data_IF_964221487941
#
_entry.id   IF_964221487941
#
_cell.length_a   1.000
_cell.length_b   1.000
_cell.length_c   1.000
_cell.angle_alpha   90.00
_cell.angle_beta   90.00
_cell.angle_gamma   90.00
#
_symmetry.space_group_name_H-M   'P 1'
#
loop_
_entity.id
_entity.type
_entity.pdbx_description
1 polymer ?
#
# COMPACT_ATOMS: atom_id res chain seq x y z
N UNK A 1 -7.15 -14.18 18.92
CA UNK A 1 -8.14 -12.92 17.75
C UNK A 1 -8.21 -13.73 16.55
N UNK A 2 -8.65 -13.34 15.75
CA UNK A 2 -9.22 -13.90 14.60
C UNK A 2 -7.80 -13.35 13.85
N UNK A 3 -7.20 -13.89 12.34
CA UNK A 3 -6.40 -13.91 11.87
C UNK A 3 -6.06 -13.17 11.28
N UNK A 4 -5.23 -11.78 11.22
CA UNK A 4 -5.41 -10.43 10.77
C UNK A 4 -5.15 -11.06 8.85
N UNK A 5 -6.00 -10.23 7.90
CA UNK A 5 -5.63 -10.57 6.81
C UNK A 5 -6.38 -9.36 5.78
N UNK A 6 -6.04 -9.19 4.75
CA UNK A 6 -6.33 -8.00 4.03
C UNK A 6 -6.41 -8.43 2.33
N UNK A 7 -7.15 -7.56 1.36
CA UNK A 7 -6.60 -7.89 0.02
C UNK A 7 -6.07 -6.72 -1.09
N UNK A 8 -5.03 -6.83 -1.67
CA UNK A 8 -5.26 -5.40 -2.81
C UNK A 8 -5.28 -5.78 -3.78
N UNK A 9 -6.22 -4.90 -4.31
CA UNK A 9 -6.43 -4.55 -5.39
C UNK A 9 -6.24 -3.23 -6.02
N UNK A 10 -5.84 -3.30 -7.39
CA UNK A 10 -5.07 -2.64 -8.33
C UNK A 10 -5.78 -2.37 -9.60
N UNK A 11 -5.77 -2.76 -10.70
CA UNK A 11 -6.24 -1.70 -11.92
C UNK A 11 -6.03 -2.83 -12.96
N UNK A 12 -6.15 -4.28 -12.77
CA UNK A 12 -6.16 -5.50 -13.21
C UNK A 12 -7.60 -6.21 -13.64
N UNK A 13 -8.38 -5.54 -12.97
CA UNK A 13 -9.74 -6.18 -13.05
C UNK A 13 -11.04 -4.45 -13.19
N UNK A 14 -11.88 -5.08 -14.01
CA UNK A 14 -13.13 -3.92 -13.74
C UNK A 14 -13.47 -3.55 -12.10
N UNK A 15 -13.80 -2.41 -12.29
CA UNK A 15 -14.38 -2.18 -10.32
C UNK A 15 -15.67 -2.85 -9.82
N UNK A 16 -16.16 -3.19 -10.97
CA UNK A 16 -17.45 -4.04 -10.67
C UNK A 16 -17.07 -5.16 -10.20
N UNK A 17 -15.72 -5.97 -10.53
CA UNK A 17 -15.13 -7.10 -10.19
C UNK A 17 -14.49 -6.88 -8.90
N UNK A 18 -13.45 -6.14 -8.62
CA UNK A 18 -13.63 -5.89 -7.46
C UNK A 18 -14.27 -5.63 -6.47
N UNK A 19 -15.79 -5.08 -6.37
CA UNK A 19 -16.54 -5.27 -5.36
C UNK A 19 -16.87 -6.20 -5.17
N UNK A 20 -17.12 -7.38 -5.94
CA UNK A 20 -17.54 -8.77 -6.10
C UNK A 20 -16.59 -9.44 -4.81
N UNK A 21 -15.13 -9.19 -5.47
CA UNK A 21 -13.94 -9.71 -4.51
C UNK A 21 -14.42 -8.93 -3.09
N UNK A 22 -14.19 -7.87 -2.67
CA UNK A 22 -14.30 -7.20 -1.57
C UNK A 22 -15.72 -8.16 -0.79
N UNK A 23 -16.78 -7.90 -1.49
CA UNK A 23 -17.96 -9.14 -0.35
C UNK A 23 -17.55 -9.98 -0.46
N UNK A 24 -16.76 -11.04 -1.59
CA UNK A 24 -16.26 -12.25 -1.18
C UNK A 24 -15.10 -12.36 0.26
N UNK A 25 -14.17 -11.47 -0.15
CA UNK A 25 -13.27 -11.55 0.62
C UNK A 25 -13.97 -11.20 2.33
N UNK A 26 -15.14 -10.03 2.20
CA UNK A 26 -15.44 -10.12 3.88
C UNK A 26 -16.39 -11.43 4.24
N UNK A 27 -16.98 -12.25 3.38
CA UNK A 27 -17.64 -13.46 3.46
C UNK A 27 -16.58 -14.49 4.17
N UNK A 28 -15.74 -14.21 3.70
CA UNK A 28 -13.85 -14.83 4.23
C UNK A 28 -13.55 -14.56 5.44
N UNK A 29 -14.13 -13.51 6.02
CA UNK A 29 -13.03 -13.24 7.08
C UNK A 29 -11.99 -12.38 6.92
N UNK A 30 -11.66 -11.49 5.83
CA UNK A 30 -10.75 -10.78 5.81
C UNK A 30 -11.09 -9.53 6.23
N UNK A 31 -10.13 -8.50 6.32
CA UNK A 31 -9.77 -7.54 7.52
C UNK A 31 -10.48 -5.93 6.47
N UNK A 32 -9.78 -6.06 5.17
CA UNK A 32 -9.64 -5.17 4.91
C UNK A 32 -9.74 -5.34 3.70
N UNK A 33 -9.88 -3.80 2.52
CA UNK A 33 -9.61 -4.12 1.08
C UNK A 33 -8.47 -2.49 1.22
N UNK A 34 -7.32 -2.96 0.41
CA UNK A 34 -6.61 -1.47 0.25
C UNK A 34 -6.74 -1.42 -1.12
N UNK A 35 -6.54 -0.41 -1.86
CA UNK A 35 -7.09 0.14 -2.98
C UNK A 35 -5.41 1.12 -2.96
N UNK A 36 -5.07 0.50 -4.61
CA UNK A 36 -4.36 1.07 -5.08
C UNK A 36 -4.48 2.65 -5.97
N UNK A 37 -3.38 3.27 -5.98
CA UNK A 37 -3.74 4.49 -7.08
C UNK A 37 -2.41 4.54 -7.47
N UNK A 38 -2.63 3.83 -8.76
CA UNK A 38 -1.76 3.49 -9.93
C UNK A 38 -1.43 4.56 -11.10
N UNK A 39 -0.61 4.66 -11.39
CA UNK A 39 0.26 5.84 -12.44
C UNK A 39 -0.42 6.08 -13.27
N UNK A 40 -1.76 6.99 -13.34
CA UNK A 40 -2.80 7.22 -14.23
C UNK A 40 -3.27 6.37 -14.81
N UNK A 41 -3.40 5.16 -14.21
CA UNK A 41 -4.66 3.94 -14.50
C UNK A 41 -5.73 3.72 -14.09
N UNK A 42 -5.85 3.95 -12.65
CA UNK A 42 -6.81 4.36 -11.88
C UNK A 42 -6.39 5.32 -10.60
N UNK A 43 -7.54 6.24 -10.09
CA UNK A 43 -7.49 6.74 -8.72
C UNK A 43 -8.50 5.74 -7.75
N UNK A 44 -7.75 6.34 -6.61
CA UNK A 44 -7.98 5.10 -5.45
C UNK A 44 -9.39 5.30 -4.82
N UNK A 45 -9.61 6.82 -4.81
CA UNK A 45 -11.06 7.29 -3.86
C UNK A 45 -12.34 6.43 -4.63
N UNK A 46 -12.50 6.39 -5.84
CA UNK A 46 -13.98 5.96 -7.12
C UNK A 46 -14.20 4.50 -6.17
N UNK A 47 -13.37 4.18 -6.49
CA UNK A 47 -12.82 2.37 -6.09
C UNK A 47 -13.44 2.21 -4.43
N UNK A 48 -12.72 2.74 -3.92
CA UNK A 48 -12.92 2.65 -2.45
C UNK A 48 -14.39 2.96 -2.05
N UNK A 49 -14.74 4.24 -2.24
CA UNK A 49 -16.08 4.64 -2.35
C UNK A 49 -16.87 3.27 -2.51
N UNK A 50 -17.08 2.65 -3.83
CA UNK A 50 -17.61 1.51 -4.50
C UNK A 50 -17.38 0.08 -3.67
N UNK A 51 -16.13 0.15 -3.06
CA UNK A 51 -15.81 -1.03 -1.77
C UNK A 51 -17.19 -0.94 -0.68
N UNK A 52 -16.71 0.63 -0.24
CA UNK A 52 -17.65 0.61 0.88
C UNK A 52 -18.83 0.60 0.84
N UNK A 53 -19.44 1.07 -0.24
CA UNK A 53 -20.97 0.75 -0.30
C UNK A 53 -21.50 -0.29 -0.54
N UNK A 54 -20.78 -1.90 -0.53
CA UNK A 54 -20.89 -3.02 -1.01
C UNK A 54 -20.55 -3.90 0.07
N UNK A 55 -19.95 -3.55 1.10
CA UNK A 55 -19.48 -4.00 2.40
C UNK A 55 -19.88 -3.92 3.82
N UNK A 56 -19.88 -4.38 4.69
CA UNK A 56 -20.55 -3.95 6.02
C UNK A 56 -19.80 -3.72 7.37
N UNK A 57 -18.25 -4.70 6.58
CA UNK A 57 -17.65 -4.33 8.22
C UNK A 57 -16.17 -4.25 7.46
N UNK A 58 -15.87 -5.04 6.37
CA UNK A 58 -14.34 -4.97 5.21
C UNK A 58 -14.29 -3.39 6.11
N UNK A 59 -12.68 -2.90 5.96
CA UNK A 59 -12.17 -2.08 6.32
C UNK A 59 -11.96 -1.35 4.81
N UNK A 60 -11.47 0.00 4.86
CA UNK A 60 -11.18 0.12 2.87
C UNK A 60 -10.38 1.26 3.15
N UNK A 61 -9.03 1.01 2.64
CA UNK A 61 -7.99 1.51 2.70
C UNK A 61 -7.41 1.91 1.60
N UNK A 62 -6.81 3.34 1.34
CA UNK A 62 -6.22 3.67 0.33
C UNK A 62 -4.38 3.16 0.06
N UNK A 63 -4.35 2.48 -1.08
CA UNK A 63 -2.81 1.39 -0.99
C UNK A 63 -1.94 2.20 -1.65
N UNK A 64 -1.14 3.31 -1.89
CA UNK A 64 -1.39 4.33 -0.88
C UNK A 64 -1.93 5.48 -2.33
N UNK A 65 -2.36 6.50 -1.56
CA UNK A 65 -2.96 7.61 -2.57
C UNK A 65 -1.37 8.47 -2.24
N UNK A 66 -1.41 9.47 -3.03
CA UNK A 66 0.10 9.96 -2.82
C UNK A 66 -0.35 11.58 -2.29
N UNK A 67 0.99 12.48 -1.51
CA UNK A 67 0.56 13.80 -1.15
C UNK A 67 0.94 14.72 -1.75
N UNK A 68 1.29 15.07 -3.43
CA UNK A 68 1.52 16.01 -4.34
C UNK A 68 0.61 16.24 -4.95
N UNK A 69 -0.34 15.65 -5.80
CA UNK A 69 -1.50 15.86 -6.47
C UNK A 69 -3.08 16.54 -5.58
N UNK A 70 -2.86 16.49 -4.53
CA UNK A 70 -4.36 16.90 -4.17
C UNK A 70 -4.39 17.87 -2.43
N UNK A 71 -4.57 18.93 -2.35
CA UNK A 71 -4.25 19.54 -1.09
C UNK A 71 -4.64 18.64 -0.27
N UNK A 72 -3.90 19.25 0.93
CA UNK A 72 -4.61 18.01 2.59
C UNK A 72 -6.27 18.81 2.68
N UNK A 73 -7.01 20.08 2.20
CA UNK A 73 -7.84 20.05 3.04
C UNK A 73 -8.80 19.17 2.11
N UNK A 74 -8.55 19.17 0.63
CA UNK A 74 -9.18 18.20 -0.05
C UNK A 74 -9.02 16.75 0.27
N UNK A 75 -7.96 16.42 0.78
CA UNK A 75 -7.69 14.85 1.52
C UNK A 75 -8.58 15.00 2.74
N UNK A 76 -8.58 15.97 3.13
CA UNK A 76 -9.23 15.20 4.60
C UNK A 76 -10.99 15.47 3.89
N UNK A 77 -11.43 16.53 3.57
CA UNK A 77 -12.83 16.57 3.06
C UNK A 77 -13.39 15.01 2.37
N UNK A 78 -12.33 14.70 1.46
CA UNK A 78 -12.47 13.38 0.94
C UNK A 78 -12.86 12.11 2.15
N UNK A 79 -12.04 11.82 2.71
CA UNK A 79 -12.00 11.10 3.96
C UNK A 79 -12.73 11.44 5.03
N UNK A 80 -13.37 12.48 5.04
CA UNK A 80 -14.86 12.83 5.94
C UNK A 80 -15.58 12.36 5.36
N UNK A 81 -16.12 12.17 4.40
CA UNK A 81 -17.11 11.98 2.91
C UNK A 81 -17.28 10.53 2.72
N UNK A 82 -15.91 9.86 2.46
CA UNK A 82 -15.92 8.11 2.81
C UNK A 82 -16.32 7.60 4.44
N UNK A 83 -15.63 8.09 5.04
CA UNK A 83 -15.67 7.77 6.91
C UNK A 83 -17.81 8.24 7.10
N UNK A 84 -18.41 8.88 6.27
CA UNK A 84 -19.50 9.05 6.15
C UNK A 84 -20.70 7.89 5.60
N UNK A 85 -19.93 7.34 4.87
CA UNK A 85 -20.62 6.20 3.83
C UNK A 85 -20.34 5.14 4.33
N UNK A 86 -18.83 5.38 5.62
CA UNK A 86 -18.50 3.53 5.74
C UNK A 86 -17.68 4.14 7.26
N UNK A 87 -18.96 4.57 8.32
CA UNK A 87 -17.88 4.81 9.52
C UNK A 87 -17.17 4.03 10.16
N UNK A 88 -15.64 4.39 10.82
CA UNK A 88 -14.96 3.92 11.02
C UNK A 88 -14.19 2.75 10.36
N UNK A 89 -14.73 1.97 8.89
CA UNK A 89 -13.91 1.52 8.08
C UNK A 89 -12.87 2.34 7.25
N UNK A 90 -12.66 3.23 7.50
CA UNK A 90 -12.02 3.90 6.33
C UNK A 90 -10.30 4.23 6.88
N UNK A 91 -9.69 3.98 6.16
CA UNK A 91 -7.64 3.94 6.42
C UNK A 91 -7.36 5.21 5.38
N UNK A 92 -6.49 5.93 6.05
CA UNK A 92 -6.11 7.03 4.48
C UNK A 92 -4.16 6.60 4.43
N UNK A 93 -4.68 5.61 3.82
CA UNK A 93 -2.84 5.31 3.22
C UNK A 93 -2.47 6.74 2.36
N UNK A 94 -1.14 6.95 2.77
CA UNK A 94 -0.82 8.46 1.61
C UNK A 94 0.48 7.88 1.50
N UNK A 95 1.59 8.28 0.58
CA UNK A 95 2.87 7.85 0.27
C UNK A 95 3.58 9.19 -0.87
N UNK A 96 4.82 9.47 -1.06
CA UNK A 96 5.34 10.44 -1.32
C UNK A 96 5.87 10.34 -3.23
N UNK A 97 4.65 9.26 -3.60
CA UNK A 97 4.77 9.11 -4.93
C UNK A 97 6.26 8.58 -5.67
N UNK A 98 6.56 8.51 -6.51
CA UNK A 98 7.58 8.23 -8.09
C UNK A 98 7.79 9.40 -8.56
N UNK A 99 9.34 9.38 -8.59
CA UNK A 99 9.54 10.96 -9.45
C UNK A 99 9.74 10.74 -10.57
N UNK A 100 9.75 9.83 -10.93
CA UNK A 100 9.50 10.30 -13.08
C UNK A 100 8.08 10.40 -12.89
N UNK A 101 7.40 9.99 -12.46
CA UNK A 101 5.88 10.06 -12.99
C UNK A 101 5.19 11.60 -12.52
N UNK A 102 5.65 11.87 -11.53
CA UNK A 102 5.30 13.30 -10.80
C UNK A 102 5.93 14.32 -11.91
N UNK A 103 7.56 14.27 -11.96
CA UNK A 103 7.74 14.93 -13.00
C UNK A 103 6.88 15.28 -14.37
N UNK A 104 6.42 13.82 -14.77
CA UNK A 104 5.58 13.96 -15.80
C UNK A 104 4.42 14.63 -15.85
N UNK A 105 3.93 15.05 -14.52
CA UNK A 105 2.69 15.23 -14.78
C UNK A 105 3.46 16.77 -14.24
N UNK A 106 4.26 17.47 -14.36
CA UNK A 106 4.58 18.60 -13.92
C UNK A 106 4.59 19.21 -12.36
N UNK A 107 4.67 17.68 -11.70
CA UNK A 107 4.67 17.89 -9.97
C UNK A 107 6.38 18.01 -9.52
N UNK A 108 6.96 19.02 -9.36
CA UNK A 108 8.50 18.89 -8.96
C UNK A 108 8.57 18.32 -7.06
N UNK A 109 9.15 17.02 -6.93
CA UNK A 109 9.08 16.50 -5.29
C UNK A 109 10.06 16.66 -4.48
N UNK A 110 10.12 17.88 -3.62
CA UNK A 110 11.41 18.71 -3.19
C UNK A 110 11.15 18.05 -1.62
N UNK A 111 12.09 17.68 -1.10
CA UNK A 111 12.00 17.25 0.18
C UNK A 111 10.80 16.67 0.85
N UNK A 112 10.53 15.73 0.47
CA UNK A 112 9.53 14.27 0.45
C UNK A 112 9.06 14.11 1.90
N UNK A 113 10.08 14.01 2.52
CA UNK A 113 9.72 14.46 4.49
C UNK A 113 8.81 15.33 5.08
N UNK A 114 9.64 16.18 4.47
CA UNK A 114 8.60 17.54 5.24
C UNK A 114 7.61 17.84 4.55
N UNK A 115 7.11 18.13 3.21
CA UNK A 115 5.72 17.84 2.75
C UNK A 115 4.79 16.74 3.16
N UNK A 116 5.41 15.35 3.41
CA UNK A 116 4.67 14.30 4.02
C UNK A 116 3.99 14.83 5.57
N UNK A 117 4.82 15.25 6.23
CA UNK A 117 4.68 15.90 7.49
C UNK A 117 3.40 17.01 7.54
N UNK A 118 3.83 18.38 6.71
CA UNK A 118 3.06 18.98 6.57
C UNK A 118 1.04 18.78 6.38
N UNK A 119 1.11 17.61 5.22
CA UNK A 119 0.31 16.82 4.74
C UNK A 119 -0.59 16.32 6.14
N UNK A 120 0.28 15.44 6.37
CA UNK A 120 -0.39 14.70 7.70
C UNK A 120 -1.04 15.46 8.71
N UNK A 121 -0.02 16.26 9.08
CA UNK A 121 -0.26 17.63 10.41
C UNK A 121 -1.66 18.16 9.85
N UNK A 122 -2.22 18.85 9.05
CA UNK A 122 -2.99 19.54 8.56
C UNK A 122 -4.55 18.29 8.19
N UNK A 123 -4.20 17.26 7.28
CA UNK A 123 -5.05 16.40 7.62
C UNK A 123 -5.72 15.84 8.92
N UNK A 124 -4.86 15.61 10.25
CA UNK A 124 -5.22 15.05 10.80
C UNK A 124 -6.04 16.45 11.76
N UNK A 125 -5.08 17.50 11.64
CA UNK A 125 -6.16 18.50 12.73
C UNK A 125 -7.40 18.81 12.15
N UNK A 126 -7.60 19.05 10.81
CA UNK A 126 -9.25 19.18 9.91
C UNK A 126 -9.68 18.05 10.39
N UNK A 127 -9.33 16.46 10.39
CA UNK A 127 -10.26 15.56 10.62
C UNK A 127 -10.87 15.51 12.00
N UNK A 128 -9.92 16.19 13.23
CA UNK A 128 -10.22 16.36 14.19
C UNK A 128 -11.40 17.52 14.28
N UNK A 129 -11.47 18.16 13.16
CA UNK A 129 -12.69 19.30 13.54
C UNK A 129 -12.24 20.52 14.05
N UNK A 130 -11.03 20.81 13.69
CA UNK A 130 -10.21 22.02 14.26
C UNK A 130 -10.33 23.24 12.95
N UNK A 131 -10.24 24.40 13.12
CA UNK A 131 -10.36 25.59 12.49
C UNK A 131 -8.48 25.70 12.35
N UNK A 132 -7.67 25.36 10.97
CA UNK A 132 -6.53 24.92 10.53
C UNK A 132 -6.04 26.28 9.99
N UNK A 133 -4.88 27.40 10.83
CA UNK A 133 -4.30 27.94 9.89
C UNK A 133 -2.57 26.91 10.02
N UNK A 134 -2.39 27.19 9.20
CA UNK A 134 -0.62 26.61 8.66
C UNK A 134 0.09 27.02 7.67
N UNK A 135 0.94 27.34 8.11
CA UNK A 135 2.08 28.13 7.14
C UNK A 135 3.48 27.23 7.18
N UNK A 136 3.19 26.20 6.44
CA UNK A 136 4.41 25.57 6.31
C UNK A 136 5.67 25.86 4.88
N UNK A 137 6.40 25.25 4.36
CA UNK A 137 7.30 25.30 3.33
C UNK A 137 6.35 25.07 1.82
N UNK A 138 5.40 23.58 2.42
CA UNK A 138 4.46 23.08 1.26
C UNK A 138 2.87 23.36 1.21
N UNK A 139 2.61 23.54 2.67
CA UNK A 139 1.26 23.75 2.74
C UNK A 139 1.17 24.98 3.33
N UNK A 140 0.29 25.56 3.17
CA UNK A 140 -0.47 27.05 3.13
C UNK A 140 -2.10 26.78 3.51
N UNK A 141 -2.48 27.06 4.74
CA UNK A 141 -3.98 26.77 4.96
C UNK A 141 -3.94 28.40 5.68
N UNK A 142 -5.17 29.01 5.70
CA UNK A 142 -5.44 30.00 6.50
C UNK A 142 -6.68 30.18 6.92
N UNK A 143 -7.60 29.37 8.15
CA UNK A 143 -8.56 29.99 8.82
C UNK A 143 -9.67 28.59 8.28
N UNK A 144 -9.21 27.22 7.69
CA UNK A 144 -10.06 26.93 7.34
C UNK A 144 -10.83 25.58 8.25
N UNK A 145 -11.76 25.26 8.14
CA UNK A 145 -12.55 23.68 8.54
C UNK A 145 -12.89 23.37 8.12
N UNK A 146 -13.31 21.80 8.29
CA UNK A 146 -14.56 20.97 7.60
C UNK A 146 -15.83 21.87 8.01
N UNK A 147 -16.64 21.17 7.38
CA UNK A 147 -17.97 22.05 7.54
C UNK A 147 -19.03 20.70 6.83
N UNK A 148 -19.67 20.25 7.89
CA UNK A 148 -20.84 18.82 8.18
C UNK A 148 -22.11 19.79 8.23
N UNK A 149 -22.80 19.21 7.11
CA UNK A 149 -24.08 19.24 6.71
C UNK A 149 -24.96 17.88 7.28
N UNK A 150 -24.55 16.92 7.56
CA UNK A 150 -25.42 16.17 8.09
C UNK A 150 -24.65 15.49 8.95
N UNK A 151 -25.41 15.01 10.11
CA UNK A 151 -24.73 14.30 11.50
C UNK A 151 -24.41 15.32 12.40
N UNK A 152 -23.09 14.61 13.24
CA UNK A 152 -22.46 15.59 13.79
C UNK A 152 -21.34 15.99 13.86
N UNK A 153 -20.91 17.24 14.41
CA UNK A 153 -19.39 17.75 13.99
C UNK A 153 -18.60 17.28 15.25
N UNK A 154 -18.40 16.24 15.41
CA UNK A 154 -17.18 15.18 16.19
C UNK A 154 -16.30 15.14 15.24
N UNK A 155 -14.95 14.89 15.87
CA UNK A 155 -13.82 14.18 15.63
C UNK A 155 -13.78 12.84 14.55
N UNK A 156 -13.35 12.81 13.95
CA UNK A 156 -13.20 11.30 12.92
C UNK A 156 -12.42 10.83 13.29
N UNK A 157 -12.32 9.41 13.33
CA UNK A 157 -10.82 8.48 13.64
C UNK A 157 -10.53 7.76 12.40
N UNK A 158 -10.07 8.88 11.64
CA UNK A 158 -9.43 7.67 10.03
C UNK A 158 -7.72 7.93 10.09
N UNK A 159 -7.48 6.55 10.68
CA UNK A 159 -6.21 6.10 11.02
C UNK A 159 -5.32 6.68 9.44
N UNK A 160 -4.20 7.27 10.17
CA UNK A 160 -3.68 7.65 8.88
C UNK A 160 -2.23 6.99 9.03
N UNK A 161 -2.20 5.71 7.56
CA UNK A 161 -0.75 5.04 7.57
C UNK A 161 -0.08 5.99 6.38
N UNK A 162 1.64 5.83 6.62
CA UNK A 162 2.03 6.23 5.67
C UNK A 162 3.08 4.89 4.83
N UNK A 163 2.99 4.44 3.61
CA UNK A 163 3.49 3.87 2.75
C UNK A 163 4.95 3.99 2.67
N UNK A 164 5.69 3.82 3.02
CA UNK A 164 7.55 4.21 3.14
C UNK A 164 8.41 3.19 2.65
N UNK A 165 9.10 3.19 2.22
CA UNK A 165 10.23 2.57 1.33
C UNK A 165 11.89 3.00 2.32
N UNK A 166 12.24 4.03 2.25
CA UNK A 166 13.30 4.68 2.82
C UNK A 166 13.38 4.44 4.19
N UNK A 167 14.14 4.00 5.30
CA UNK A 167 14.49 4.35 6.22
C UNK A 167 14.36 5.79 6.95
N UNK A 168 14.46 6.93 6.11
CA UNK A 168 14.16 8.27 7.19
C UNK A 168 12.45 8.44 7.32
N UNK A 169 11.93 8.73 5.79
CA UNK A 169 10.28 8.11 5.79
C UNK A 169 10.05 6.97 6.86
N UNK A 170 10.50 5.54 7.21
CA UNK A 170 9.86 5.08 8.11
C UNK A 170 10.41 5.69 9.32
N UNK A 171 11.32 5.77 10.18
CA UNK A 171 11.63 6.95 11.04
C UNK A 171 10.36 7.91 11.58
N UNK A 172 10.26 8.76 10.02
CA UNK A 172 9.05 9.89 10.58
C UNK A 172 7.81 9.00 10.34
N UNK A 173 7.27 7.73 9.72
CA UNK A 173 6.29 7.28 9.90
C UNK A 173 6.02 6.83 11.68
N UNK A 174 7.33 6.11 12.12
CA UNK A 174 6.55 5.84 13.56
C UNK A 174 6.13 7.35 14.25
N UNK A 175 6.88 8.09 13.97
CA UNK A 175 6.85 9.70 14.92
C UNK A 175 5.30 10.13 14.41
N UNK A 176 5.09 10.48 13.49
CA UNK A 176 3.57 11.33 13.18
C UNK A 176 2.58 10.43 12.38
N UNK A 177 2.59 8.95 12.08
CA UNK A 177 1.17 7.84 12.05
C UNK A 177 0.24 7.29 12.95
N UNK A 178 -0.60 6.47 12.27
CA UNK A 178 -0.90 4.98 12.91
C UNK A 178 -0.26 3.83 12.83
N UNK A 179 0.21 4.26 11.66
CA UNK A 179 0.86 3.17 11.06
C UNK A 179 1.79 3.08 9.65
N UNK A 180 2.28 1.92 9.62
CA UNK A 180 3.16 1.65 8.52
C UNK A 180 2.37 0.49 6.96
N UNK A 181 2.16 1.21 5.83
CA UNK A 181 2.87 0.28 5.07
C UNK A 181 3.70 -0.60 4.68
N UNK A 182 4.16 -1.55 4.98
CA UNK A 182 5.76 -1.83 4.76
C UNK A 182 5.67 -2.38 3.13
N UNK A 183 6.75 -2.27 2.63
CA UNK A 183 7.12 -2.27 1.35
C UNK A 183 6.94 -3.78 0.64
N UNK A 184 6.46 -3.79 -0.84
CA UNK A 184 6.57 -5.16 -1.50
C UNK A 184 7.35 -5.71 -2.37
N UNK A 185 7.95 -6.40 -3.17
CA UNK A 185 9.17 -7.33 -3.38
C UNK A 185 9.91 -7.61 -3.13
N UNK A 186 9.87 -7.80 -1.95
CA UNK A 186 11.08 -7.38 -0.91
C UNK A 186 11.06 -8.49 0.04
N UNK A 187 12.00 -9.57 0.50
CA UNK A 187 12.54 -10.47 1.32
C UNK A 187 11.47 -10.42 2.76
N UNK A 188 11.17 -11.23 3.40
CA UNK A 188 10.60 -10.98 5.01
C UNK A 188 11.74 -10.14 5.96
N UNK A 189 13.01 -10.64 5.80
CA UNK A 189 14.52 -10.02 6.59
C UNK A 189 14.67 -8.37 6.42
N UNK A 190 13.93 -7.95 4.90
CA UNK A 190 14.05 -6.20 4.77
C UNK A 190 13.34 -5.72 5.93
N UNK A 191 12.18 -5.73 6.57
CA UNK A 191 11.88 -5.59 7.75
C UNK A 191 12.54 -5.55 9.10
N UNK A 192 13.68 -5.73 9.32
CA UNK A 192 14.00 -5.51 10.50
C UNK A 192 14.40 -4.66 10.56
N UNK A 193 15.01 -3.99 10.01
CA UNK A 193 15.88 -2.36 9.61
C UNK A 193 14.38 -1.31 9.91
N UNK A 194 13.38 -1.74 8.75
CA UNK A 194 12.21 -0.91 8.86
C UNK A 194 11.27 -0.83 10.33
N UNK A 195 11.47 -2.07 10.90
CA UNK A 195 11.21 -2.15 12.50
C UNK A 195 11.75 -1.27 13.34
N UNK A 196 13.18 -1.27 13.00
CA UNK A 196 14.33 -0.33 13.94
C UNK A 196 13.90 1.22 13.86
N UNK A 197 13.18 1.64 12.55
CA UNK A 197 13.30 2.66 11.92
C UNK A 197 11.99 3.39 12.40
N UNK A 198 10.80 2.58 12.70
CA UNK A 198 9.99 2.57 13.23
C UNK A 198 9.85 3.25 14.67
N UNK A 199 10.19 2.15 15.07
CA UNK A 199 10.81 2.19 16.75
C UNK A 199 11.45 3.55 17.08
N UNK A 200 12.29 3.74 16.17
CA UNK A 200 12.85 5.26 16.69
C UNK A 200 12.24 6.17 16.57
N UNK A 201 11.14 6.37 15.62
CA UNK A 201 10.35 7.28 15.41
C UNK A 201 9.02 7.40 16.26
N UNK A 202 8.68 5.90 16.87
CA UNK A 202 7.81 6.33 17.76
C UNK A 202 8.29 6.82 19.42
N UNK A 203 9.42 6.54 19.52
CA UNK A 203 10.11 6.62 20.58
C UNK A 203 10.17 8.46 20.89
N UNK A 204 10.40 9.26 19.56
CA UNK A 204 10.02 10.42 19.31
C UNK A 204 9.19 11.23 19.62
N UNK A 205 8.02 10.51 19.65
CA UNK A 205 6.57 10.83 19.79
C UNK A 205 5.89 10.22 21.30
N UNK A 206 7.06 9.40 22.46
CA UNK A 206 6.54 9.03 23.09
C UNK A 206 5.90 7.79 23.26
N UNK A 207 5.90 7.08 21.77
CA UNK A 207 4.77 5.60 21.63
C UNK A 207 6.04 4.77 21.27
N UNK A 208 5.50 3.61 21.61
CA UNK A 208 6.25 1.95 21.01
C UNK A 208 5.87 1.49 19.61
N UNK A 209 6.52 0.90 19.47
CA UNK A 209 6.50 0.04 18.12
C UNK A 209 4.99 -0.55 18.02
N UNK A 210 4.71 -1.15 19.22
CA UNK A 210 3.09 -1.90 19.31
C UNK A 210 2.11 -0.55 19.15
N UNK A 211 2.53 0.47 19.56
CA UNK A 211 1.36 1.78 18.91
C UNK A 211 1.38 2.26 17.58
N UNK A 212 2.56 1.43 16.84
CA UNK A 212 2.62 1.73 15.15
C UNK A 212 1.80 0.10 14.00
N UNK A 213 0.47 0.49 13.36
CA UNK A 213 0.42 -1.30 12.95
C UNK A 213 0.98 -1.37 11.66
N UNK A 214 1.49 -2.36 11.42
CA UNK A 214 2.54 -2.43 10.07
C UNK A 214 1.85 -3.41 9.41
N UNK A 215 0.91 -3.07 8.39
CA UNK A 215 0.71 -4.21 7.47
C UNK A 215 1.59 -3.71 6.32
N UNK A 216 1.37 -4.99 5.63
CA UNK A 216 2.72 -5.11 4.40
C UNK A 216 1.48 -5.44 3.22
N UNK A 217 2.24 -4.97 2.38
CA UNK A 217 1.72 -5.13 0.70
C UNK A 217 2.23 -6.54 0.18
N UNK A 218 1.94 -7.72 0.09
CA UNK A 218 2.74 -9.01 -0.20
C UNK A 218 2.23 -9.38 -1.86
N UNK A 219 2.94 -9.61 -2.82
CA UNK A 219 2.48 -9.92 -3.78
C UNK A 219 2.53 -11.51 -3.61
N UNK A 220 1.57 -11.89 -4.16
CA UNK A 220 0.62 -13.17 -4.21
C UNK A 220 0.05 -13.68 -5.03
N UNK A 221 0.71 -15.21 -5.45
CA UNK A 221 0.32 -15.44 -6.75
C UNK A 221 0.36 -17.03 -6.28
N UNK A 222 -1.01 -17.49 -6.16
CA UNK A 222 -1.66 -18.68 -5.88
C UNK A 222 -2.32 -19.28 -6.90
N UNK A 223 -1.60 -21.28 -6.75
CA UNK A 223 -2.23 -22.18 -8.15
C UNK A 223 -2.13 -23.40 -7.25
N UNK A 224 -2.48 -24.67 -7.64
CA UNK A 224 -2.17 -25.52 -7.20
C UNK A 224 -1.17 -26.54 -8.43
N UNK A 225 -0.34 -25.78 -9.32
CA UNK A 225 1.10 -25.90 -10.00
C UNK A 225 1.73 -25.28 -9.85
N UNK A 226 2.74 -25.25 -8.77
CA UNK A 226 4.22 -24.20 -8.30
C UNK A 226 4.55 -23.56 -9.39
N UNK A 227 5.00 -23.95 -10.39
CA UNK A 227 5.48 -23.47 -11.09
C UNK A 227 4.94 -22.34 -12.20
N UNK A 228 3.61 -22.63 -12.00
CA UNK A 228 2.46 -21.25 -12.78
C UNK A 228 2.16 -20.57 -11.57
N UNK A 229 2.42 -20.34 -10.74
CA UNK A 229 2.25 -19.90 -9.78
C UNK A 229 3.12 -18.90 -9.33
N UNK A 230 5.32 -19.40 -9.51
CA UNK A 230 5.83 -18.57 -9.52
C UNK A 230 5.96 -17.44 -10.89
N UNK A 231 5.55 -18.38 -12.47
CA UNK A 231 5.32 -17.43 -13.48
C UNK A 231 4.58 -16.32 -13.42
N UNK A 232 3.41 -16.26 -12.61
CA UNK A 232 2.37 -15.67 -11.84
C UNK A 232 2.52 -14.29 -11.44
N UNK A 233 3.97 -14.39 -10.68
CA UNK A 233 4.96 -13.57 -9.97
C UNK A 233 5.54 -12.58 -11.09
N UNK A 234 6.44 -13.48 -11.40
CA UNK A 234 7.31 -13.66 -12.34
C UNK A 234 7.52 -12.33 -13.22
N UNK A 235 5.94 -11.86 -14.21
CA UNK A 235 5.88 -10.77 -14.89
C UNK A 235 5.74 -9.41 -14.03
N UNK A 236 5.25 -8.86 -12.92
CA UNK A 236 5.30 -8.09 -12.12
C UNK A 236 6.79 -7.76 -11.56
N UNK A 237 7.40 -8.73 -10.92
CA UNK A 237 8.56 -8.74 -10.83
C UNK A 237 9.69 -8.13 -11.72
N UNK A 238 9.63 -8.73 -12.68
CA UNK A 238 10.69 -8.22 -13.88
C UNK A 238 10.50 -6.54 -14.36
N UNK A 239 9.60 -6.42 -14.37
CA UNK A 239 8.75 -4.77 -14.75
C UNK A 239 9.47 -3.70 -13.60
N UNK A 240 9.12 -4.77 -12.02
CA UNK A 240 9.26 -3.49 -10.83
C UNK A 240 10.91 -3.32 -10.58
N UNK A 241 11.59 -4.51 -10.79
CA UNK A 241 13.30 -4.74 -10.89
C UNK A 241 13.84 -4.03 -12.04
N UNK A 242 13.16 -3.47 -13.13
CA UNK A 242 13.69 -2.39 -14.13
C UNK A 242 13.32 -1.44 -13.88
N UNK A 243 12.58 -0.89 -13.10
CA UNK A 243 11.24 0.13 -13.09
C UNK A 243 12.06 0.87 -11.69
N UNK A 244 11.94 0.23 -10.46
CA UNK A 244 12.09 0.55 -9.23
C UNK A 244 13.38 0.40 -8.36
N UNK A 245 14.36 1.40 -8.10
CA UNK A 245 15.48 1.42 -7.49
C UNK A 245 16.18 0.68 -6.12
N UNK A 246 14.72 1.31 -5.58
CA UNK A 246 14.52 0.86 -4.06
C UNK A 246 14.31 -1.01 -4.02
N UNK A 247 13.51 -1.19 -5.13
CA UNK A 247 13.15 -2.73 -5.02
C UNK A 247 14.04 -3.43 -5.42
N UNK A 248 15.24 -3.30 -6.26
CA UNK A 248 15.55 -3.46 -6.77
C UNK A 248 17.28 -3.83 -5.32
N UNK A 249 17.63 -2.65 -4.79
CA UNK A 249 18.40 -2.69 -3.70
C UNK A 249 17.82 -3.36 -2.57
N UNK A 250 16.56 -3.37 -1.89
CA UNK A 250 15.99 -4.55 -1.35
C UNK A 250 15.52 -5.75 -1.45
N UNK A 251 15.56 -6.29 -2.97
CA UNK A 251 15.28 -7.82 -2.74
C UNK A 251 16.70 -8.72 -3.39
N UNK A 252 17.56 -7.92 -3.07
CA UNK A 252 19.38 -8.07 -2.81
C UNK A 252 19.14 -9.09 -4.68
N UNK A 253 18.71 -8.30 -5.84
CA UNK A 253 18.94 -8.93 -6.87
C UNK A 253 20.28 -8.51 -7.42
N UNK A 254 20.95 -9.24 -8.12
CA UNK A 254 22.52 -8.93 -8.80
C UNK A 254 22.18 -7.24 -10.10
N UNK A 255 22.99 -6.94 -9.82
CA UNK A 255 22.83 -5.65 -10.76
C UNK A 255 23.25 -5.87 -12.34
N UNK A 256 23.65 -7.32 -12.43
CA UNK A 256 23.83 -7.57 -13.46
C UNK A 256 22.52 -8.54 -14.38
N UNK A 257 22.16 -8.77 -13.62
CA UNK A 257 20.45 -9.50 -13.90
C UNK A 257 19.45 -8.05 -14.24
N UNK A 258 19.90 -7.04 -13.32
CA UNK A 258 18.94 -5.99 -13.07
C UNK A 258 19.31 -5.67 -15.12
N UNK A 259 20.59 -5.28 -15.24
CA UNK A 259 21.06 -4.90 -16.31
C UNK A 259 20.68 -5.93 -17.46
N UNK A 260 21.04 -6.74 -17.11
CA UNK A 260 20.09 -7.36 -18.54
C UNK A 260 18.63 -7.37 -18.97
N UNK A 261 18.09 -7.34 -17.80
CA UNK A 261 16.71 -7.53 -17.91
C UNK A 261 16.34 -5.56 -18.47
N UNK A 262 17.38 -4.57 -18.00
CA UNK A 262 16.54 -2.77 -18.56
C UNK A 262 17.35 -3.12 -20.33
N UNK A 263 18.63 -3.90 -20.50
CA UNK A 263 18.57 -4.01 -21.94
C UNK A 263 17.46 -4.24 -22.82
N UNK A 264 17.01 -5.26 -22.64
CA UNK A 264 15.62 -5.96 -23.01
C UNK A 264 14.03 -4.84 -22.77
N UNK A 265 13.90 -4.52 -21.72
CA UNK A 265 12.87 -3.30 -21.80
C UNK A 265 12.77 -2.06 -22.17
N UNK A 266 11.49 -2.19 -22.71
CA UNK A 266 11.58 -0.12 -23.25
C UNK A 266 10.66 0.48 -21.88
N UNK A 267 10.73 1.65 -22.59
CA UNK A 267 9.58 2.25 -21.63
C UNK A 267 8.63 3.32 -22.60
N UNK A 268 7.39 2.42 -22.42
CA UNK A 268 6.94 1.60 -21.90
C UNK A 268 6.91 0.10 -22.30
N UNK A 269 7.09 -0.62 -21.56
CA UNK A 269 7.11 -2.25 -22.01
C UNK A 269 6.61 -2.81 -22.96
N UNK A 270 6.83 -3.55 -24.35
CA UNK A 270 5.64 -4.48 -24.84
C UNK A 270 5.42 -5.68 -23.88
N UNK A 271 4.68 -6.44 -24.24
CA UNK A 271 4.42 -8.10 -23.94
C UNK A 271 5.75 -8.47 -24.41
N UNK A 272 5.84 -9.05 -25.36
CA UNK A 272 7.01 -9.80 -26.18
C UNK A 272 8.70 -9.47 -25.78
N UNK A 273 8.92 -8.32 -24.84
CA UNK A 273 9.69 -7.56 -23.84
C UNK A 273 9.83 -8.32 -22.75
N UNK A 274 8.79 -7.85 -22.20
CA UNK A 274 8.14 -8.51 -20.76
C UNK A 274 8.31 -9.93 -20.69
N UNK A 275 7.78 -10.68 -21.52
CA UNK A 275 8.06 -12.26 -21.45
C UNK A 275 9.70 -12.57 -21.76
N UNK A 276 10.63 -12.09 -22.60
CA UNK A 276 11.70 -12.50 -22.60
C UNK A 276 12.71 -11.94 -21.36
N UNK A 277 12.29 -10.80 -21.03
CA UNK A 277 13.03 -10.41 -19.81
C UNK A 277 12.42 -11.17 -18.95
N UNK A 278 11.61 -12.17 -18.63
CA UNK A 278 11.26 -12.71 -17.37
C UNK A 278 12.04 -14.05 -17.40
N UNK A 279 12.44 -14.49 -18.48
CA UNK A 279 13.56 -15.75 -18.61
C UNK A 279 14.77 -15.46 -17.70
N UNK A 280 15.06 -14.01 -17.20
CA UNK A 280 16.33 -13.80 -16.65
C UNK A 280 15.75 -14.16 -15.04
N UNK A 281 14.66 -14.00 -14.86
CA UNK A 281 14.35 -13.45 -12.97
C UNK A 281 14.29 -15.04 -12.98
N UNK A 282 15.11 -15.40 -12.26
CA UNK A 282 15.08 -17.18 -11.75
C UNK A 282 14.15 -17.18 -10.22
N UNK A 283 13.92 -18.44 -10.17
CA UNK A 283 12.93 -19.09 -9.16
C UNK A 283 13.18 -18.78 -7.97
N UNK A 284 14.29 -18.82 -7.27
CA UNK A 284 14.25 -18.63 -5.77
C UNK A 284 14.45 -16.94 -5.72
N UNK A 285 14.46 -16.06 -6.34
CA UNK A 285 14.30 -14.70 -6.36
C UNK A 285 13.08 -14.64 -6.67
N UNK A 286 11.86 -14.84 -6.75
CA UNK A 286 10.44 -14.64 -6.94
C UNK A 286 10.13 -15.35 -5.55
N UNK A 287 10.54 -16.95 -5.37
CA UNK A 287 10.22 -16.98 -3.64
C UNK A 287 10.47 -16.48 -2.83
N UNK A 288 11.53 -16.15 -2.77
CA UNK A 288 12.31 -14.99 -1.62
C UNK A 288 11.47 -13.68 -1.63
N UNK A 289 10.93 -13.03 -2.89
CA UNK A 289 10.85 -11.99 -2.06
C UNK A 289 9.10 -11.69 -2.65
N UNK A 290 8.52 -12.89 -2.91
CA UNK A 290 6.84 -12.92 -2.70
C UNK A 290 6.15 -14.46 -2.19
N UNK A 291 5.12 -14.18 -2.24
CA UNK A 291 4.35 -15.32 -1.39
C UNK A 291 3.54 -16.00 -3.08
N UNK A 292 4.92 -16.77 -3.64
CA UNK A 292 4.09 -17.35 -4.60
C UNK A 292 4.62 -19.23 -4.82
N UNK A 293 3.25 -19.95 -5.14
CA UNK A 293 3.27 -21.32 -4.84
C UNK A 293 1.85 -22.20 -4.90
N UNK A 294 1.84 -23.15 -4.52
CA UNK A 294 0.84 -23.86 -4.12
C UNK A 294 -0.07 -23.22 -2.57
N UNK A 295 -0.92 -23.29 -2.44
CA UNK A 295 -1.93 -22.81 -1.04
C UNK A 295 -0.82 -22.92 0.01
N UNK A 296 -0.49 -24.01 0.23
CA UNK A 296 0.58 -24.58 1.08
C UNK A 296 1.87 -23.58 1.65
N UNK A 297 2.51 -23.31 0.72
CA UNK A 297 4.02 -22.39 -0.24
C UNK A 297 3.26 -21.19 0.64
N UNK A 298 2.18 -20.62 -0.14
CA UNK A 298 2.22 -19.58 0.28
C UNK A 298 1.79 -19.07 1.52
N UNK A 299 1.02 -20.09 2.26
CA UNK A 299 0.64 -19.80 3.53
C UNK A 299 2.18 -19.71 4.65
N UNK A 300 2.56 -20.52 4.36
CA UNK A 300 4.31 -20.75 5.03
C UNK A 300 4.89 -19.45 4.59
N UNK A 301 4.89 -18.77 4.02
CA UNK A 301 5.65 -17.59 3.12
C UNK A 301 4.85 -16.47 3.60
N UNK A 302 3.55 -16.37 4.08
CA UNK A 302 3.00 -15.20 5.08
C UNK A 302 3.49 -15.22 6.36
N UNK A 303 3.43 -16.34 6.45
CA UNK A 303 4.25 -16.49 8.06
C UNK A 303 5.65 -16.19 8.38
N UNK A 304 6.44 -16.09 7.06
CA UNK A 304 7.76 -15.42 7.60
C UNK A 304 7.37 -13.86 7.30
N UNK A 305 6.60 -13.29 6.29
CA UNK A 305 6.29 -11.93 6.97
C UNK A 305 5.57 -12.02 8.30
N UNK A 306 4.56 -12.48 9.14
CA UNK A 306 4.40 -12.00 9.99
C UNK A 306 5.48 -12.68 11.08
N UNK A 307 6.28 -13.04 11.23
CA UNK A 307 7.68 -13.33 12.15
C UNK A 307 8.21 -12.73 12.16
N UNK A 308 8.95 -11.52 10.82
CA UNK A 308 9.54 -10.38 10.97
C UNK A 308 8.74 -9.19 11.00
N UNK A 309 7.26 -9.35 11.56
CA UNK A 309 6.97 -7.89 12.42
C UNK A 309 5.83 -7.43 11.18
N UNK A 310 5.12 -7.96 10.48
CA UNK A 310 4.10 -7.99 9.48
C UNK A 310 2.71 -8.39 10.45
N UNK A 311 2.21 -7.37 10.48
CA UNK A 311 0.84 -7.08 11.73
C UNK A 311 -0.58 -7.67 10.72
N UNK A 312 -0.30 -7.19 9.52
CA UNK A 312 -1.75 -7.57 8.70
C UNK A 312 -0.82 -8.22 7.20
N UNK A 313 -0.69 -9.21 6.92
CA UNK A 313 -0.66 -9.23 5.24
C UNK A 313 -1.77 -8.67 4.50
N UNK A 314 -1.23 -7.76 3.43
CA UNK A 314 -2.00 -7.39 2.33
C UNK A 314 -1.64 -8.32 0.99
N UNK A 315 -2.54 -8.81 0.70
CA UNK A 315 -2.40 -9.49 -0.30
C UNK A 315 -3.07 -9.47 -1.73
N UNK A 316 -1.24 -9.17 -2.78
CA UNK A 316 -1.83 -8.77 -3.82
C UNK A 316 -2.18 -9.74 -4.67
N UNK A 317 -3.10 -10.31 -5.65
CA UNK A 317 -3.38 -11.41 -6.07
C UNK A 317 -2.79 -11.33 -7.32
N UNK A 318 -2.05 -12.08 -7.70
CA UNK A 318 -1.73 -12.39 -9.19
C UNK A 318 -2.10 -13.68 -9.77
N UNK A 319 -3.38 -13.67 -10.51
CA UNK A 319 -3.74 -15.27 -10.63
C UNK A 319 -5.22 -14.94 -10.78
N UNK A 320 -5.68 -16.31 -10.44
CA UNK A 320 -6.89 -16.48 -9.28
C UNK A 320 -7.09 -16.00 -8.01
N UNK A 321 -8.11 -14.85 -7.94
CA UNK A 321 -8.10 -14.04 -6.82
C UNK A 321 -9.49 -14.87 -6.38
N UNK A 322 -10.00 -15.90 -6.42
CA UNK A 322 -11.31 -16.58 -5.29
C UNK A 322 -10.15 -17.58 -4.77
N UNK A 323 -9.30 -18.22 -5.52
CA UNK A 323 -8.58 -19.51 -4.78
C UNK A 323 -7.60 -18.57 -3.80
N UNK A 324 -6.96 -17.56 -4.30
CA UNK A 324 -6.00 -16.55 -3.04
C UNK A 324 -7.16 -16.18 -1.67
N UNK A 325 -8.18 -15.73 -1.97
CA UNK A 325 -9.06 -15.22 -1.18
C UNK A 325 -9.62 -16.77 0.18
N UNK A 326 -9.93 -17.78 -0.44
CA UNK A 326 -10.20 -19.65 -0.21
C UNK A 326 -8.91 -19.52 0.76
N UNK A 327 -7.64 -19.35 -0.08
CA UNK A 327 -6.15 -20.06 0.80
C UNK A 327 -5.88 -19.22 2.09
N UNK A 328 -6.63 -18.32 2.38
CA UNK A 328 -6.77 -17.10 3.59
C UNK A 328 -8.15 -17.11 4.22
N UNK A 329 -8.76 -18.16 3.98
CA UNK A 329 -10.62 -17.95 4.38
C UNK A 329 -10.50 -18.20 6.04
N UNK A 330 -10.91 -17.52 6.93
CA UNK A 330 -10.97 -17.89 8.17
C UNK A 330 -12.42 -18.47 8.25
N UNK A 331 -11.93 -19.56 9.14
CA UNK A 331 -13.15 -20.61 9.67
C UNK A 331 -14.63 -20.21 9.95
#
# INVERSE_FOLDING_TARGET
>A
MPERVAIYLQDKHPIRDGMAYCQYAESRGFEAVWQAESRLVRDAIVPMAAFAAVTDKLKVGSGVINNWTRNPAIIAATFLTLDDLAPDRIILGIGAWWDPLARNVGIERRKPLTAMREVVEVVRRLLAMERVTFNGEFVHVNGIELDVVHGRREPRHVPIYIGATGMNMMEMTGEIADGAVLNYCVPPEYNLPALDALARGAKKAGKTLDDIDRPQLIVCSVDNDHHKALDGARELLTQYLAQQPHIQQASGVSDEIVGEIKKILGWPATKEQVQRAMKLVPDDLVERITASGTPAEVRAKVEEYKRNGCTCPILYPLGDVKLMIDTFAQA
#
